data_IF_078689546237
#
_entry.id   IF_078689546237
#
_cell.length_a   1.000
_cell.length_b   1.000
_cell.length_c   1.000
_cell.angle_alpha   90.00
_cell.angle_beta   90.00
_cell.angle_gamma   90.00
#
_symmetry.space_group_name_H-M   'P 1'
#
loop_
_entity.id
_entity.type
_entity.pdbx_description
1 polymer ?
#
# COMPACT_ATOMS: atom_id res chain seq x y z
N UNK A 1 -20.59 17.95 6.81
CA UNK A 1 -20.88 16.65 7.43
C UNK A 1 -21.25 15.73 5.90
N UNK A 2 -19.85 14.95 5.28
CA UNK A 2 -19.86 14.20 4.16
C UNK A 2 -20.61 12.85 4.98
N UNK A 3 -21.72 12.03 4.27
CA UNK A 3 -22.23 11.20 4.65
C UNK A 3 -21.69 9.92 4.15
N UNK A 4 -21.28 8.87 4.96
CA UNK A 4 -20.20 8.31 5.05
C UNK A 4 -21.11 7.04 4.06
N UNK A 5 -20.78 6.62 3.10
CA UNK A 5 -21.41 5.23 2.60
C UNK A 5 -21.32 3.74 3.49
N UNK A 6 -22.55 3.13 3.61
CA UNK A 6 -22.53 2.40 4.92
C UNK A 6 -21.88 1.16 4.38
N UNK A 7 -21.31 0.89 5.43
CA UNK A 7 -20.00 -0.78 5.07
C UNK A 7 -21.01 -1.51 4.57
N UNK A 8 -20.88 -1.71 3.50
CA UNK A 8 -21.67 -3.02 2.90
C UNK A 8 -20.23 -4.32 2.68
N UNK A 9 -21.01 -5.27 1.95
CA UNK A 9 -19.39 -6.40 1.59
C UNK A 9 -18.69 -5.80 0.09
N UNK A 10 -19.97 -5.43 -0.29
CA UNK A 10 -18.80 -4.70 -1.62
C UNK A 10 -18.51 -3.41 -1.40
N UNK A 11 -18.74 -2.74 -0.54
CA UNK A 11 -17.56 -1.77 -0.22
C UNK A 11 -16.76 -1.95 0.63
N UNK A 12 -16.79 -2.89 1.42
CA UNK A 12 -15.57 -3.59 2.14
C UNK A 12 -14.64 -4.71 1.14
N UNK A 13 -14.99 -5.16 -0.12
CA UNK A 13 -14.19 -5.71 -0.81
C UNK A 13 -13.42 -4.46 -1.88
N UNK A 14 -14.08 -3.06 -2.07
CA UNK A 14 -12.89 -2.37 -2.84
C UNK A 14 -12.63 -1.07 -1.67
N UNK A 15 -12.43 -1.43 -0.83
CA UNK A 15 -12.12 0.00 0.37
C UNK A 15 -10.92 0.24 -0.02
N UNK A 16 -10.17 -1.05 -0.12
CA UNK A 16 -8.72 -0.27 -0.62
C UNK A 16 -8.04 0.55 -1.92
N UNK A 17 -8.75 0.14 -2.97
CA UNK A 17 -9.08 0.91 -3.98
C UNK A 17 -9.21 2.63 -3.90
N UNK A 18 -9.91 2.81 -3.10
CA UNK A 18 -9.98 4.11 -2.77
C UNK A 18 -8.87 4.67 -1.62
N UNK A 19 -8.34 3.75 -0.39
CA UNK A 19 -7.11 3.87 0.46
C UNK A 19 -6.29 4.13 -0.91
N UNK A 20 -5.72 3.22 -1.72
CA UNK A 20 -4.76 3.46 -2.75
C UNK A 20 -4.43 4.54 -3.55
N UNK A 21 -5.97 5.19 -4.18
CA UNK A 21 -5.86 6.62 -4.87
C UNK A 21 -6.19 7.69 -3.88
N UNK A 22 -6.39 7.48 -2.79
CA UNK A 22 -6.30 8.78 -1.41
C UNK A 22 -4.54 9.07 -1.37
N UNK A 23 -3.55 7.84 -0.92
CA UNK A 23 -1.97 7.56 -0.89
C UNK A 23 -1.42 8.42 -1.79
N UNK A 24 -1.88 7.83 -2.93
CA UNK A 24 -1.36 8.41 -4.52
C UNK A 24 -1.79 9.76 -4.67
N UNK A 25 -2.83 10.35 -4.37
CA UNK A 25 -2.94 12.06 -4.74
C UNK A 25 -2.31 12.47 -3.31
N UNK A 26 -2.09 11.62 -2.21
CA UNK A 26 -1.28 12.44 -0.95
C UNK A 26 0.37 12.67 -1.83
N UNK A 27 1.32 11.09 -1.66
CA UNK A 27 2.13 11.55 -2.77
C UNK A 27 2.61 12.28 -3.64
N UNK A 28 1.50 12.58 -4.81
CA UNK A 28 1.55 13.50 -5.97
C UNK A 28 1.93 14.88 -5.44
N UNK A 29 0.98 14.91 -4.05
CA UNK A 29 0.52 16.87 -3.77
C UNK A 29 1.99 17.13 -2.65
N UNK A 30 2.04 16.02 -2.13
CA UNK A 30 3.40 15.96 -1.59
C UNK A 30 4.95 16.35 -2.63
N UNK A 31 5.13 15.55 -3.31
CA UNK A 31 6.23 15.51 -4.11
C UNK A 31 6.30 16.92 -5.10
N UNK A 32 5.24 17.35 -5.62
CA UNK A 32 4.80 18.75 -6.26
C UNK A 32 4.66 19.81 -5.22
N UNK A 33 4.82 20.12 -3.92
CA UNK A 33 4.93 21.18 -2.92
C UNK A 33 6.69 20.83 -2.14
N UNK A 34 7.41 19.79 -2.79
CA UNK A 34 8.63 19.80 -2.88
C UNK A 34 8.71 19.84 -1.23
N UNK A 35 7.73 19.05 -0.40
CA UNK A 35 8.12 19.06 1.25
C UNK A 35 8.31 17.98 1.85
N UNK A 36 9.12 17.43 2.80
CA UNK A 36 9.60 16.02 3.77
C UNK A 36 7.52 15.76 3.48
N UNK A 37 7.66 14.60 3.77
CA UNK A 37 6.24 13.22 4.01
C UNK A 37 6.37 12.30 4.63
N UNK A 38 5.58 12.02 5.68
CA UNK A 38 5.21 10.64 5.88
C UNK A 38 4.16 10.33 6.13
N UNK A 39 3.84 9.27 5.23
CA UNK A 39 3.02 8.18 4.83
C UNK A 39 2.67 6.70 5.57
N UNK A 40 2.02 7.05 6.66
CA UNK A 40 1.25 5.88 7.12
C UNK A 40 -0.05 4.77 6.22
N UNK A 41 0.49 4.02 5.94
CA UNK A 41 -0.36 3.33 4.76
C UNK A 41 -0.59 1.83 5.01
N UNK A 42 -1.82 1.93 5.97
CA UNK A 42 -2.67 0.66 6.01
C UNK A 42 -3.42 0.10 4.90
N UNK A 43 -3.36 -1.13 4.90
CA UNK A 43 -4.51 -2.26 4.07
C UNK A 43 -5.39 -2.76 4.85
N UNK A 44 -6.73 -2.81 4.33
CA UNK A 44 -7.82 -3.05 4.74
C UNK A 44 -7.71 -4.92 5.84
N UNK A 45 -7.07 -5.25 4.16
CA UNK A 45 -7.03 -6.87 3.57
C UNK A 45 -5.90 -7.26 5.13
N UNK A 46 -6.64 -8.72 5.28
CA UNK A 46 -6.25 -10.08 6.41
C UNK A 46 -7.25 -9.53 7.58
N UNK A 47 -7.73 -8.48 7.29
CA UNK A 47 -8.57 -8.79 8.43
C UNK A 47 -9.88 -9.46 8.13
N UNK A 48 -10.59 -9.91 9.13
CA UNK A 48 -12.16 -11.24 8.81
C UNK A 48 -13.42 -9.31 8.95
N UNK A 49 -14.00 -10.19 8.27
CA UNK A 49 -14.03 -10.76 6.80
C UNK A 49 -13.16 -10.81 5.62
N UNK A 50 -12.28 -11.69 5.58
CA UNK A 50 -11.26 -11.90 4.16
C UNK A 50 -11.94 -11.85 2.94
N UNK A 51 -12.02 -10.81 1.87
CA UNK A 51 -13.00 -10.83 0.82
C UNK A 51 -12.27 -10.21 -0.05
N UNK A 52 -11.19 -10.83 -0.78
CA UNK A 52 -10.53 -10.42 -2.09
C UNK A 52 -11.56 -9.81 -2.97
N UNK A 53 -10.46 -8.62 -3.73
CA UNK A 53 -11.09 -8.47 -4.73
C UNK A 53 -11.63 -9.01 -5.93
N UNK A 54 -12.59 -9.32 -7.07
CA UNK A 54 -13.26 -10.03 -7.98
C UNK A 54 -11.96 -10.57 -8.61
N UNK A 55 -10.99 -9.37 -8.97
CA UNK A 55 -10.13 -10.10 -10.34
C UNK A 55 -8.79 -10.82 -9.46
N UNK A 56 -8.49 -10.90 -8.16
CA UNK A 56 -8.03 -11.74 -7.08
C UNK A 56 -8.54 -13.17 -6.59
N UNK A 57 -9.99 -13.02 -6.41
CA UNK A 57 -10.55 -14.29 -6.23
C UNK A 57 -9.84 -15.68 -7.32
N UNK A 58 -9.68 -16.14 -6.33
CA UNK A 58 -9.07 -17.96 -7.19
C UNK A 58 -8.07 -17.70 -7.71
N UNK A 59 -7.14 -16.70 -7.35
CA UNK A 59 -5.71 -16.50 -8.48
C UNK A 59 -4.78 -17.69 -7.79
N UNK A 60 -4.99 -17.82 -6.90
CA UNK A 60 -4.09 -18.46 -5.67
C UNK A 60 -3.93 -19.84 -5.22
N UNK A 61 -5.02 -20.47 -5.87
CA UNK A 61 -5.89 -21.67 -5.71
C UNK A 61 -5.72 -21.69 -4.00
N UNK A 62 -4.76 -21.31 -3.70
CA UNK A 62 -5.29 -21.03 -1.55
C UNK A 62 -6.25 -20.50 -0.56
N UNK A 63 -7.18 -20.34 -1.44
CA UNK A 63 -8.44 -19.46 -0.30
C UNK A 63 -7.98 -18.00 -0.51
N UNK A 64 -9.34 -17.58 0.05
CA UNK A 64 -9.68 -16.07 -0.07
C UNK A 64 -8.59 -15.61 0.96
N UNK A 65 -8.30 -15.98 1.99
CA UNK A 65 -7.07 -15.37 2.50
C UNK A 65 -5.28 -14.88 1.42
N UNK A 66 -5.15 -16.74 1.01
CA UNK A 66 -4.00 -16.43 -0.05
C UNK A 66 -4.27 -15.25 -0.98
N UNK A 67 -5.29 -15.23 -1.39
CA UNK A 67 -5.81 -14.52 -2.51
C UNK A 67 -5.79 -12.48 -2.10
N UNK A 68 -6.36 -12.34 -0.90
CA UNK A 68 -6.03 -10.99 -0.34
C UNK A 68 -4.55 -10.82 -0.01
N UNK A 69 -3.51 -11.89 0.09
CA UNK A 69 -2.50 -11.02 0.30
C UNK A 69 -1.56 -10.96 -1.05
N UNK A 70 -2.38 -11.57 -2.09
CA UNK A 70 -1.65 -11.55 -3.64
C UNK A 70 -2.39 -9.83 -3.95
N UNK A 71 -3.48 -9.49 -3.65
CA UNK A 71 -3.72 -8.17 -3.59
C UNK A 71 -3.24 -7.47 -2.65
N UNK A 72 -2.87 -7.58 -1.20
CA UNK A 72 -2.47 -6.69 -0.35
C UNK A 72 -0.79 -6.64 -1.17
N UNK A 73 -0.19 -7.61 -1.61
CA UNK A 73 1.24 -7.23 -2.24
C UNK A 73 1.18 -6.34 -3.48
N UNK A 74 0.28 -6.33 -4.32
CA UNK A 74 0.23 -6.29 -5.78
C UNK A 74 0.26 -4.60 -5.83
N UNK A 75 -0.80 -4.57 -4.85
CA UNK A 75 -1.31 -2.88 -4.10
C UNK A 75 -0.38 -1.80 -3.51
N UNK A 76 0.55 -2.67 -2.93
CA UNK A 76 1.92 -2.32 -1.90
C UNK A 76 3.34 -2.19 -3.12
N UNK A 77 3.07 -3.20 -4.17
CA UNK A 77 3.80 -2.61 -5.63
C UNK A 77 3.47 -1.57 -5.86
N UNK A 78 2.19 -1.35 -6.50
CA UNK A 78 1.67 -0.36 -7.34
C UNK A 78 1.77 1.03 -6.54
N UNK A 79 1.61 1.10 -5.37
CA UNK A 79 2.19 2.64 -4.34
C UNK A 79 3.51 2.70 -4.72
N UNK A 80 4.48 1.70 -4.56
CA UNK A 80 5.89 1.61 -4.43
C UNK A 80 6.10 2.22 -5.74
N UNK A 81 5.63 1.56 -7.07
CA UNK A 81 6.19 2.14 -8.22
C UNK A 81 5.87 3.52 -8.94
N UNK A 82 4.55 4.02 -7.73
CA UNK A 82 4.35 5.43 -8.33
C UNK A 82 4.87 6.14 -7.57
N UNK A 83 5.23 6.17 -6.36
CA UNK A 83 5.91 6.88 -5.91
C UNK A 83 7.40 6.72 -6.72
N UNK A 84 8.34 5.87 -6.91
CA UNK A 84 9.28 5.91 -7.89
C UNK A 84 9.38 6.65 -8.93
N UNK A 85 8.08 6.79 -9.53
CA UNK A 85 7.43 7.50 -10.47
C UNK A 85 7.40 8.68 -10.54
N UNK A 86 7.27 9.65 -9.29
CA UNK A 86 7.08 10.69 -8.86
C UNK A 86 8.67 11.57 -8.75
N UNK A 87 9.22 10.37 -8.07
CA UNK A 87 10.57 11.12 -7.90
C UNK A 87 11.77 11.76 -8.77
N UNK A 88 11.47 11.10 -10.43
CA UNK A 88 12.30 11.28 -11.38
C UNK A 88 14.07 10.86 -11.23
N UNK A 89 14.22 10.39 -10.28
CA UNK A 89 15.10 9.97 -9.66
C UNK A 89 15.59 8.70 -8.80
N UNK A 90 16.61 8.30 -8.25
CA UNK A 90 17.05 7.14 -7.65
C UNK A 90 17.11 7.52 -6.50
N UNK A 91 16.81 8.69 -6.14
CA UNK A 91 17.36 8.94 -4.47
C UNK A 91 16.34 8.17 -3.77
N UNK A 92 15.19 7.76 -3.84
CA UNK A 92 14.58 6.48 -3.08
C UNK A 92 15.14 5.01 -3.02
N UNK A 93 15.39 4.99 -4.16
CA UNK A 93 16.23 3.60 -4.16
C UNK A 93 17.52 4.04 -3.29
N UNK A 94 18.19 4.68 -3.23
CA UNK A 94 19.17 4.81 -2.50
C UNK A 94 19.15 5.20 -0.98
N UNK A 95 18.20 5.74 -0.54
CA UNK A 95 17.20 6.11 0.22
C UNK A 95 16.87 4.64 1.51
N UNK A 96 16.58 3.29 0.40
CA UNK A 96 16.47 2.55 1.16
C UNK A 96 17.64 1.62 1.06
N UNK A 97 18.54 2.06 0.37
CA UNK A 97 19.65 1.31 0.65
C UNK A 97 20.86 2.00 1.47
N UNK A 98 20.44 2.93 2.01
CA UNK A 98 21.17 3.33 3.11
C UNK A 98 20.47 2.33 4.56
N UNK A 99 20.16 1.43 4.59
CA UNK A 99 20.63 0.56 5.94
C UNK A 99 21.70 0.68 6.34
N UNK A 100 21.90 1.58 7.30
CA UNK A 100 23.30 1.32 8.27
C UNK A 100 24.20 -0.43 8.41
N UNK A 101 25.13 -0.25 7.71
CA UNK A 101 25.47 -1.64 7.79
C UNK A 101 25.46 -2.21 8.74
N UNK A 102 25.20 -3.45 9.04
CA UNK A 102 25.21 -4.40 10.01
C UNK A 102 25.62 -4.52 11.37
N UNK A 103 26.37 -3.44 11.55
CA UNK A 103 27.53 -3.60 12.51
C UNK A 103 27.26 -3.14 14.06
N UNK A 104 26.06 -3.06 14.33
CA UNK A 104 25.69 -1.90 15.29
C UNK A 104 24.71 -3.21 16.66
N UNK A 105 24.92 -4.28 16.28
CA UNK A 105 24.35 -5.86 16.82
C UNK A 105 25.25 -6.48 17.85
N UNK A 106 26.84 -5.62 17.82
CA UNK A 106 27.96 -6.27 18.82
C UNK A 106 27.30 -6.57 20.09
N UNK A 107 26.85 -8.32 20.82
CA UNK A 107 26.67 -8.23 21.51
C UNK A 107 27.59 -8.32 22.54
N UNK A 108 27.25 -7.69 23.60
CA UNK A 108 28.45 -7.96 24.77
C UNK A 108 27.88 -8.68 25.73
#
# INVERSE_FOLDING_TARGET
>A
MQEHEQLTVEVRRNIDVEYMKRAKDFLKRSTEAGKPFFLYFNHSMLHLPTIPRAEFKGKTGHGDWADSMLEMDTDFGEVLDYLKSLSGDDRMAQACQRTPPSGLFRQR
#
